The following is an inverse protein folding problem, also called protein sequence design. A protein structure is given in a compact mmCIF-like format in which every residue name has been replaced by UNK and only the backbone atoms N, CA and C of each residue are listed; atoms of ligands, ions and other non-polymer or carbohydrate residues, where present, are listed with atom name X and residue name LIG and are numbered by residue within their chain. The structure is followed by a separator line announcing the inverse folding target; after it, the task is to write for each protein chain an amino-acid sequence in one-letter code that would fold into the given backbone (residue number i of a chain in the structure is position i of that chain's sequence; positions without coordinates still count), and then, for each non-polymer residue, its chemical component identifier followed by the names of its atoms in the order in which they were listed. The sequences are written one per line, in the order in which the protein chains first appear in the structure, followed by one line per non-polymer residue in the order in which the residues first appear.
data_IF_267198753178
#
_entry.id   IF_267198753178
#
_cell.length_a   1.000
_cell.length_b   1.000
_cell.length_c   1.000
_cell.angle_alpha   90.00
_cell.angle_beta   90.00
_cell.angle_gamma   90.00
#
_symmetry.space_group_name_H-M   'P 1'
#
loop_
_entity.id
_entity.type
_entity.pdbx_description
1 polymer ?
#
# COMPACT_ATOMS: atom_id res chain seq x y z
N UNK A 1 -11.56 -13.69 -0.17
CA UNK A 1 -11.16 -12.99 -1.61
C UNK A 1 -10.23 -12.33 -2.06
N UNK A 2 -9.87 -12.36 -3.55
CA UNK A 2 -9.00 -11.84 -4.26
C UNK A 2 -9.06 -10.44 -4.20
N UNK A 3 -8.19 -9.39 -4.09
CA UNK A 3 -8.45 -8.11 -4.76
C UNK A 3 -7.18 -7.12 -4.57
N UNK A 4 -6.96 -6.52 -5.02
CA UNK A 4 -6.20 -5.18 -5.12
C UNK A 4 -6.95 -3.86 -4.62
N UNK A 5 -5.85 -3.46 -3.79
CA UNK A 5 -6.08 -2.33 -3.07
C UNK A 5 -5.09 -1.14 -3.37
N UNK A 6 -5.13 0.29 -3.92
CA UNK A 6 -4.58 0.91 -4.30
C UNK A 6 -4.13 2.06 -2.25
N UNK A 7 -3.41 1.62 -1.70
CA UNK A 7 -3.43 2.49 -0.34
C UNK A 7 -2.60 4.23 -0.59
N UNK A 8 -1.70 4.27 -1.96
CA UNK A 8 -1.29 5.27 -2.53
C UNK A 8 -1.30 4.64 -3.70
N UNK A 9 -1.35 6.62 -3.96
CA UNK A 9 -0.86 6.29 -6.05
C UNK A 9 -0.17 7.42 -6.14
N UNK A 10 0.43 8.40 -5.37
CA UNK A 10 1.52 8.85 -5.78
C UNK A 10 2.88 8.57 -6.84
N UNK A 11 2.70 9.30 -7.85
CA UNK A 11 3.83 9.18 -8.68
C UNK A 11 4.34 10.34 -9.28
N UNK A 12 5.58 10.39 -9.90
CA UNK A 12 6.56 11.44 -10.16
C UNK A 12 6.96 12.42 -9.03
N UNK A 13 8.11 12.84 -8.99
CA UNK A 13 9.27 13.92 -7.97
C UNK A 13 8.08 14.46 -6.75
N UNK A 14 7.28 15.40 -7.50
CA UNK A 14 7.04 16.70 -6.88
C UNK A 14 5.64 16.28 -6.71
N UNK A 15 4.54 15.46 -6.56
CA UNK A 15 3.40 14.91 -6.25
C UNK A 15 4.21 13.84 -4.83
N UNK A 16 5.06 13.17 -4.86
CA UNK A 16 5.68 12.51 -3.39
C UNK A 16 6.12 13.63 -2.98
N UNK A 17 7.29 14.57 -3.27
CA UNK A 17 7.77 15.27 -1.93
C UNK A 17 7.11 16.59 -1.47
N UNK A 18 5.71 16.93 -2.33
CA UNK A 18 4.93 17.76 -1.91
C UNK A 18 3.32 16.86 -0.93
N UNK A 19 3.75 15.20 -1.07
CA UNK A 19 2.86 14.01 0.06
C UNK A 19 1.38 14.56 -1.12
N UNK A 20 1.10 15.10 -1.97
CA UNK A 20 -0.37 15.70 -2.73
C UNK A 20 -1.37 14.08 -2.81
N UNK A 21 -0.42 12.89 -2.73
CA UNK A 21 -1.56 11.51 -3.01
C UNK A 21 -0.36 10.84 -2.04
N UNK A 22 -0.92 9.89 -1.24
CA UNK A 22 -0.28 9.11 -0.34
C UNK A 22 0.42 8.45 -1.04
N UNK A 23 1.71 8.18 -0.71
CA UNK A 23 2.81 6.89 -1.66
C UNK A 23 2.43 5.36 -1.06
N UNK A 24 1.50 5.33 -0.07
CA UNK A 24 1.21 3.75 0.75
C UNK A 24 1.44 3.13 0.16
N UNK A 25 1.90 2.85 -1.06
CA UNK A 25 1.33 1.16 -2.08
C UNK A 25 0.80 0.87 -2.81
N UNK A 26 0.46 -0.72 -2.91
CA UNK A 26 -0.59 -1.33 -3.62
C UNK A 26 -0.43 -2.60 -2.40
N UNK A 27 -1.59 -3.19 -1.81
CA UNK A 27 -1.77 -3.98 -1.37
C UNK A 27 -2.77 -5.14 -2.41
N UNK A 28 -1.97 -6.24 -2.22
CA UNK A 28 -2.87 -7.49 -3.49
C UNK A 28 -3.04 -8.86 -2.71
N UNK A 29 -4.40 -9.24 -2.60
CA UNK A 29 -4.84 -10.03 -1.53
C UNK A 29 -5.10 -10.80 -2.67
N UNK A 30 -4.39 -12.50 -2.99
CA UNK A 30 -4.54 -13.45 -4.02
C UNK A 30 -4.21 -14.88 -3.38
N UNK A 31 -5.00 -15.16 -3.36
CA UNK A 31 -5.07 -17.05 -2.90
C UNK A 31 -5.23 -16.99 -1.25
N UNK A 32 -5.44 -16.06 -0.49
CA UNK A 32 -4.86 -15.62 0.85
C UNK A 32 -3.78 -15.37 1.14
N UNK A 33 -2.72 -15.21 0.05
CA UNK A 33 -1.58 -14.48 0.06
C UNK A 33 -1.68 -13.12 0.22
N UNK A 34 -1.42 -12.14 1.12
CA UNK A 34 -1.40 -10.71 0.90
C UNK A 34 0.18 -9.78 1.04
N UNK A 35 0.03 -9.54 0.12
CA UNK A 35 1.34 -8.89 -0.73
C UNK A 35 1.78 -7.36 -0.53
N UNK A 36 2.17 -6.61 -0.53
CA UNK A 36 2.56 -5.09 -0.41
C UNK A 36 3.31 -4.82 -1.23
N UNK A 37 3.35 -4.23 -2.27
CA UNK A 37 3.91 -3.57 -3.54
C UNK A 37 4.16 -1.89 -3.22
N UNK A 38 5.64 -1.43 -3.23
CA UNK A 38 6.19 -0.16 -2.78
C UNK A 38 5.76 0.78 -1.93
N UNK A 39 5.88 -0.13 -0.28
CA UNK A 39 5.05 0.88 0.33
C UNK A 39 6.16 2.04 1.03
N UNK A 40 6.15 3.11 0.59
CA UNK A 40 6.49 4.65 1.20
C UNK A 40 6.18 4.82 2.43
N UNK A 41 6.02 6.40 2.55
CA UNK A 41 5.89 7.25 3.97
C UNK A 41 4.35 6.95 4.58
N UNK A 42 4.35 6.62 5.43
CA UNK A 42 2.67 6.66 5.71
C UNK A 42 1.89 5.18 5.54
N UNK A 43 2.54 4.67 5.03
CA UNK A 43 1.68 3.40 4.59
C UNK A 43 1.46 2.79 6.13
N UNK A 44 1.95 2.36 6.80
CA UNK A 44 1.17 2.19 8.38
C UNK A 44 -0.26 2.68 8.62
N UNK A 45 -0.05 3.99 8.99
CA UNK A 45 -1.48 4.89 8.90
C UNK A 45 -2.08 4.06 8.16
N UNK A 46 -2.18 3.95 6.58
CA UNK A 46 -2.89 4.65 5.29
C UNK A 46 -3.36 2.55 5.06
N UNK A 47 -2.86 1.53 6.03
CA UNK A 47 -3.49 0.23 5.94
C UNK A 47 -4.28 0.11 7.15
N UNK A 48 -4.14 1.15 8.35
CA UNK A 48 -4.96 0.88 9.96
C UNK A 48 -6.51 1.95 9.07
N UNK A 49 -6.46 2.86 8.25
CA UNK A 49 -7.08 3.83 7.92
C UNK A 49 -7.99 3.21 7.02
N UNK A 50 -7.77 2.88 6.17
CA UNK A 50 -8.08 2.26 4.66
C UNK A 50 -9.73 1.77 5.09
N UNK A 51 -10.72 1.85 4.15
CA UNK A 51 -11.94 1.14 4.18
C UNK A 51 -11.76 -0.05 2.97
N UNK A 52 -12.34 -1.62 3.58
CA UNK A 52 -12.44 -1.76 4.59
C UNK A 52 -10.55 -1.16 5.47
N UNK A 53 -10.55 -1.67 6.59
CA UNK A 53 -8.97 -1.62 6.97
C UNK A 53 -8.44 -2.84 6.92
N UNK A 54 -6.85 -2.61 6.74
CA UNK A 54 -6.57 -3.42 6.32
C UNK A 54 -5.24 -3.66 7.74
N UNK A 55 -4.83 -4.88 7.93
CA UNK A 55 -4.24 -4.98 9.23
C UNK A 55 -2.95 -5.72 8.87
N UNK A 56 -1.44 -4.97 8.92
CA UNK A 56 -0.58 -5.26 8.29
C UNK A 56 0.40 -6.58 9.03
N UNK A 57 -0.45 -7.24 10.21
CA UNK A 57 0.71 -8.22 10.65
C UNK A 57 -0.24 -9.08 9.69
N UNK A 58 -1.35 -8.96 8.72
CA UNK A 58 -1.41 -10.51 7.95
C UNK A 58 -0.32 -10.06 6.75
N UNK A 59 0.72 -9.38 6.62
CA UNK A 59 1.37 -9.56 5.38
C UNK A 59 2.19 -10.50 5.92
N UNK A 60 2.15 -11.46 3.89
CA UNK A 60 3.28 -12.30 3.69
C UNK A 60 4.24 -12.37 3.50
N UNK A 61 4.40 -11.06 2.49
CA UNK A 61 5.51 -10.19 1.50
C UNK A 61 5.49 -8.80 1.38
N UNK A 62 6.57 -8.24 0.90
CA UNK A 62 6.64 -7.24 0.58
C UNK A 62 7.58 -6.99 -0.60
N UNK A 63 7.09 -6.27 -1.70
CA UNK A 63 7.81 -6.52 -2.94
C UNK A 63 7.86 -4.80 -3.23
N UNK A 64 9.78 -4.73 -3.36
CA UNK A 64 10.54 -3.24 -3.67
C UNK A 64 10.81 -3.58 -5.33
N UNK A 65 9.90 -2.67 -6.10
CA UNK A 65 10.51 -2.47 -7.60
C UNK A 65 11.48 -1.90 -7.59
N UNK A 66 12.20 -0.77 -6.67
CA UNK A 66 13.35 -0.78 -7.01
C UNK A 66 13.43 0.88 -5.93
#
# INVERSE_FOLDING_TARGET
MDFIKFLGTAGARFVMINQLRSSAGTWVSLNGTNILIDPGPGTLIRCLSSKPKLNPRQLDAIILTH
#
